data_IF_861927378355
#
_entry.id   IF_861927378355
#
_cell.length_a   1.000
_cell.length_b   1.000
_cell.length_c   1.000
_cell.angle_alpha   90.00
_cell.angle_beta   90.00
_cell.angle_gamma   90.00
#
_symmetry.space_group_name_H-M   'P 1'
#
loop_
_entity.id
_entity.type
_entity.pdbx_description
1 polymer ?
#
# COMPACT_ATOMS: atom_id res chain seq x y z
N UNK A 1 -26.19 -18.57 20.82
CA UNK A 1 -24.78 -18.49 21.27
C UNK A 1 -24.05 -16.86 21.40
N UNK A 2 -23.11 -16.51 22.64
CA UNK A 2 -22.69 -15.53 22.82
C UNK A 2 -21.39 -15.44 21.97
N UNK A 3 -21.87 -14.10 20.62
CA UNK A 3 -20.71 -13.73 20.28
C UNK A 3 -19.10 -13.73 20.99
N UNK A 4 -18.12 -13.80 21.07
CA UNK A 4 -17.41 -13.70 22.01
C UNK A 4 -16.08 -12.93 21.62
N UNK A 5 -15.69 -13.15 20.01
CA UNK A 5 -14.95 -12.85 18.92
C UNK A 5 -16.05 -11.57 18.51
N UNK A 6 -15.06 -10.47 18.49
CA UNK A 6 -15.18 -9.36 17.50
C UNK A 6 -14.93 -9.47 16.25
N UNK A 7 -15.92 -8.64 15.25
CA UNK A 7 -15.50 -8.64 13.71
C UNK A 7 -14.22 -7.41 13.64
N UNK A 8 -14.07 -6.74 14.47
CA UNK A 8 -12.47 -5.85 15.08
C UNK A 8 -11.72 -7.07 15.39
N UNK A 9 -11.45 -7.52 15.86
CA UNK A 9 -10.88 -8.53 16.28
C UNK A 9 -10.31 -9.75 15.51
N UNK A 10 -11.10 -10.51 14.52
CA UNK A 10 -11.24 -10.87 13.69
C UNK A 10 -10.39 -10.47 12.60
N UNK A 11 -10.40 -9.10 11.89
CA UNK A 11 -10.35 -8.65 10.94
C UNK A 11 -8.07 -8.32 11.58
N UNK A 12 -8.02 -8.13 12.83
CA UNK A 12 -7.02 -8.23 13.01
C UNK A 12 -5.78 -9.43 12.86
N UNK A 13 -6.65 -10.35 13.63
CA UNK A 13 -5.78 -12.42 13.57
C UNK A 13 -5.57 -12.06 12.21
N UNK A 14 -6.73 -11.98 11.06
CA UNK A 14 -6.65 -12.17 10.06
C UNK A 14 -5.53 -12.05 8.95
N UNK A 15 -5.42 -10.89 9.36
CA UNK A 15 -4.27 -9.49 8.49
C UNK A 15 -2.57 -10.34 9.10
N UNK A 16 -2.93 -10.32 10.68
CA UNK A 16 -1.05 -11.25 10.76
C UNK A 16 -1.11 -12.66 10.42
N UNK A 17 -2.11 -13.35 10.10
CA UNK A 17 -2.30 -14.89 9.77
C UNK A 17 -2.10 -14.62 8.12
N UNK A 18 -2.80 -13.88 7.75
CA UNK A 18 -2.52 -13.57 6.02
C UNK A 18 -0.90 -13.16 5.99
N UNK A 19 -0.30 -12.29 6.86
CA UNK A 19 1.14 -11.94 6.63
C UNK A 19 1.95 -13.16 6.85
N UNK A 20 1.98 -13.82 7.88
CA UNK A 20 2.79 -15.24 8.53
C UNK A 20 2.56 -16.10 7.02
N UNK A 21 1.35 -16.32 6.87
CA UNK A 21 0.95 -17.99 5.64
C UNK A 21 1.42 -17.25 4.29
N UNK A 22 1.75 -15.98 3.69
CA UNK A 22 2.63 -15.15 3.16
C UNK A 22 3.82 -15.29 2.54
N UNK A 23 4.77 -15.93 4.33
CA UNK A 23 6.44 -15.86 4.43
C UNK A 23 6.41 -15.33 5.31
N UNK A 24 5.77 -14.12 6.17
CA UNK A 24 6.13 -12.83 6.75
C UNK A 24 6.42 -13.41 8.31
N UNK A 25 6.54 -12.52 8.85
CA UNK A 25 6.76 -12.36 10.82
C UNK A 25 5.66 -13.36 11.14
N UNK A 26 5.58 -13.95 12.36
CA UNK A 26 4.84 -14.59 12.95
C UNK A 26 5.11 -13.30 13.98
N UNK A 27 3.88 -12.82 14.81
CA UNK A 27 3.58 -11.84 15.76
C UNK A 27 2.25 -11.96 16.66
N UNK A 28 2.51 -11.78 18.07
CA UNK A 28 1.29 -11.72 19.05
C UNK A 28 0.47 -10.49 18.04
N UNK A 29 -0.20 -10.29 18.32
CA UNK A 29 -1.92 -9.04 18.40
C UNK A 29 -2.59 -8.84 19.37
N UNK A 30 -2.57 -7.90 20.11
CA UNK A 30 -3.42 -7.35 21.11
C UNK A 30 -4.97 -7.82 20.79
N UNK A 31 -5.54 -8.12 21.61
CA UNK A 31 -7.20 -8.57 21.35
C UNK A 31 -8.24 -7.87 22.66
N UNK A 32 -9.62 -7.98 22.54
CA UNK A 32 -10.38 -6.98 23.19
C UNK A 32 -10.78 -5.78 22.32
N UNK A 33 -10.57 -5.61 21.15
CA UNK A 33 -11.67 -4.58 20.47
C UNK A 33 -12.72 -4.51 20.32
N UNK A 34 -13.65 -3.68 19.83
CA UNK A 34 -15.43 -3.67 19.75
C UNK A 34 -15.34 -4.01 18.70
N UNK A 35 -16.63 -4.01 17.93
CA UNK A 35 -17.30 -3.24 16.71
C UNK A 35 -17.83 -2.15 16.82
N UNK A 36 -17.63 -0.72 15.68
CA UNK A 36 -18.27 0.09 15.81
C UNK A 36 -20.09 0.40 15.56
N UNK A 37 -20.66 0.69 16.36
CA UNK A 37 -22.34 1.02 16.02
C UNK A 37 -22.53 2.28 14.86
N UNK A 38 -21.33 2.74 14.14
CA UNK A 38 -21.05 4.25 13.93
C UNK A 38 -20.65 3.68 12.13
N UNK A 39 -21.79 3.68 11.35
CA UNK A 39 -21.05 3.72 9.46
C UNK A 39 -20.01 4.61 9.58
N UNK A 40 -19.14 4.50 8.55
CA UNK A 40 -18.13 5.17 7.98
C UNK A 40 -18.62 5.84 6.93
N UNK A 41 -18.58 7.41 6.78
CA UNK A 41 -18.73 8.43 6.04
C UNK A 41 -18.13 8.72 4.79
N UNK A 42 -18.50 8.81 3.88
CA UNK A 42 -17.11 9.43 2.26
C UNK A 42 -16.22 10.90 2.77
N UNK A 43 -16.68 11.53 4.12
CA UNK A 43 -15.53 12.18 4.25
C UNK A 43 -14.78 11.53 5.29
N UNK A 44 -15.26 10.66 6.04
CA UNK A 44 -14.04 9.87 6.93
C UNK A 44 -13.39 9.21 6.34
N UNK A 45 -13.50 8.41 5.07
CA UNK A 45 -12.38 7.92 4.65
C UNK A 45 -11.77 8.88 3.33
N UNK A 46 -12.08 9.98 2.95
CA UNK A 46 -10.71 11.16 2.30
C UNK A 46 -10.01 11.65 3.15
N UNK A 47 -10.86 12.18 4.41
CA UNK A 47 -9.73 12.86 5.45
C UNK A 47 -8.92 11.72 6.24
N UNK A 48 -8.82 10.23 6.10
CA UNK A 48 -8.06 9.64 6.74
C UNK A 48 -7.39 8.27 5.77
N UNK A 49 -7.62 8.05 4.51
CA UNK A 49 -6.94 7.15 4.00
C UNK A 49 -6.16 8.02 2.88
N UNK A 50 -4.66 7.70 2.97
CA UNK A 50 -3.62 8.40 2.01
C UNK A 50 -4.30 7.35 0.61
N UNK A 51 -4.37 8.69 -0.38
CA UNK A 51 -3.82 8.40 -2.12
C UNK A 51 -2.92 8.07 -2.48
N UNK A 52 -2.67 6.79 -3.39
CA UNK A 52 -1.26 6.35 -4.25
C UNK A 52 -0.94 7.51 -4.79
N UNK A 53 -1.67 8.67 -5.13
CA UNK A 53 -0.56 10.00 -5.50
C UNK A 53 -0.03 11.02 -4.73
N UNK A 54 -0.43 10.54 -3.30
CA UNK A 54 0.04 11.55 -2.58
C UNK A 54 1.99 11.32 -2.41
N UNK A 55 2.08 12.47 -2.27
CA UNK A 55 3.73 12.85 -1.69
C UNK A 55 3.73 12.43 -0.14
N UNK A 56 5.39 11.93 -0.03
CA UNK A 56 5.53 11.93 0.90
C UNK A 56 5.07 12.69 2.34
N UNK A 57 5.41 13.63 2.35
CA UNK A 57 4.91 14.43 3.52
C UNK A 57 3.73 14.53 3.41
N UNK A 58 2.47 14.79 2.70
CA UNK A 58 1.11 14.81 3.13
C UNK A 58 1.02 13.50 3.65
N UNK A 59 1.75 12.24 3.22
CA UNK A 59 1.62 11.06 3.86
C UNK A 59 2.15 10.77 5.18
N UNK A 60 3.09 11.19 5.87
CA UNK A 60 3.70 11.32 6.91
C UNK A 60 2.39 12.48 8.09
N UNK A 61 1.97 13.53 7.50
CA UNK A 61 1.06 14.24 8.12
C UNK A 61 -0.15 13.32 8.62
N UNK A 62 -0.33 12.63 7.84
CA UNK A 62 -2.25 11.87 8.07
C UNK A 62 -1.63 10.58 9.12
N UNK A 63 -0.12 10.02 9.04
CA UNK A 63 0.32 8.74 9.68
C UNK A 63 0.29 9.65 11.26
N UNK A 64 1.11 10.99 10.94
CA UNK A 64 0.99 11.61 12.60
C UNK A 64 -0.16 11.63 13.46
N UNK A 65 -0.93 11.80 13.14
CA UNK A 65 -2.35 12.36 13.30
C UNK A 65 -2.74 11.10 13.94
N UNK A 66 -2.29 9.32 13.46
CA UNK A 66 -2.81 8.53 14.44
C UNK A 66 -1.21 7.97 15.29
N UNK A 67 -1.08 8.81 15.31
CA UNK A 67 0.47 8.50 16.55
C UNK A 67 1.32 7.73 15.46
N UNK A 68 1.68 7.56 14.76
CA UNK A 68 2.40 6.90 13.97
C UNK A 68 3.62 7.87 12.99
N UNK A 69 5.02 7.35 13.34
CA UNK A 69 6.13 7.61 13.00
C UNK A 69 6.65 7.55 11.48
N UNK A 70 7.47 8.21 11.32
CA UNK A 70 8.29 7.90 10.34
C UNK A 70 8.53 6.64 9.60
N UNK A 71 9.26 5.90 10.41
CA UNK A 71 9.23 4.70 10.53
C UNK A 71 8.46 3.18 10.48
N UNK A 72 6.99 3.87 11.28
CA UNK A 72 5.87 3.31 11.04
C UNK A 72 5.28 3.32 9.87
N UNK A 73 6.04 4.53 9.58
CA UNK A 73 5.04 4.59 7.97
C UNK A 73 6.02 3.86 7.35
N UNK A 74 6.88 3.70 7.00
CA UNK A 74 8.39 3.27 5.70
C UNK A 74 7.68 1.46 6.17
N UNK A 75 7.60 1.21 7.17
CA UNK A 75 7.75 -0.25 7.47
C UNK A 75 5.81 -0.33 7.29
N UNK A 76 5.20 0.00 7.08
CA UNK A 76 3.57 0.12 7.10
C UNK A 76 3.52 -0.42 5.49
N UNK A 77 4.22 0.70 4.72
CA UNK A 77 4.19 0.56 3.29
C UNK A 77 5.08 -1.21 2.77
N UNK A 78 5.57 -1.22 3.37
CA UNK A 78 5.98 -3.08 3.13
C UNK A 78 5.51 -3.88 3.10
N UNK A 79 3.58 -3.55 3.16
CA UNK A 79 2.67 -3.93 2.85
C UNK A 79 2.39 -4.30 1.45
N UNK A 80 3.08 -3.62 0.77
CA UNK A 80 2.81 -3.46 -0.55
C UNK A 80 3.92 -4.74 -1.14
N UNK A 81 4.32 -5.30 -0.48
CA UNK A 81 4.79 -6.65 -0.99
C UNK A 81 4.08 -7.63 -1.74
N UNK A 82 2.86 -7.55 -1.48
CA UNK A 82 1.88 -8.38 -2.06
C UNK A 82 0.74 -7.64 -2.27
N UNK A 83 0.01 -8.42 -3.46
CA UNK A 83 -1.03 -7.91 -3.74
C UNK A 83 -1.26 -7.21 -5.26
N UNK A 84 -2.19 -6.41 -5.53
CA UNK A 84 -2.20 -6.30 -7.02
C UNK A 84 -2.89 -4.22 -6.93
N UNK A 85 -2.07 -3.74 -7.75
CA UNK A 85 -2.69 -2.25 -7.69
C UNK A 85 -3.51 -2.03 -9.56
N UNK A 86 -4.48 -1.40 -9.27
CA UNK A 86 -5.34 -0.79 -10.31
C UNK A 86 -4.38 -0.02 -11.29
N UNK A 87 -4.53 0.04 -12.61
CA UNK A 87 -4.24 0.99 -13.17
C UNK A 87 -4.19 2.70 -12.81
N UNK A 88 -5.47 2.91 -12.68
CA UNK A 88 -6.08 4.48 -12.09
C UNK A 88 -5.73 5.02 -11.33
N UNK A 89 -4.80 4.33 -10.32
CA UNK A 89 -3.57 4.73 -9.35
C UNK A 89 -2.26 4.92 -9.49
N UNK A 90 -1.95 4.86 -10.45
CA UNK A 90 -0.72 5.43 -11.08
C UNK A 90 -0.79 5.53 -12.49
N UNK A 91 -1.38 5.50 -13.45
CA UNK A 91 -1.35 6.11 -14.81
C UNK A 91 -0.91 7.39 -14.74
N UNK A 92 -0.82 8.20 -13.79
CA UNK A 92 -0.28 9.86 -14.05
C UNK A 92 0.71 9.96 -13.96
N UNK A 93 1.76 8.12 -13.47
CA UNK A 93 3.19 8.45 -13.75
C UNK A 93 3.60 8.05 -14.67
N UNK A 94 1.78 7.29 -15.76
CA UNK A 94 2.86 7.10 -17.23
C UNK A 94 2.65 8.00 -18.18
N UNK A 95 0.97 8.61 -18.01
CA UNK A 95 0.50 9.67 -19.26
C UNK A 95 0.34 11.14 -18.88
N UNK A 96 0.60 12.16 -19.16
CA UNK A 96 0.78 12.55 -20.88
C UNK A 96 2.71 11.98 -20.87
N UNK A 97 2.79 12.27 -19.53
CA UNK A 97 4.59 12.24 -19.76
C UNK A 97 4.75 11.37 -18.38
N UNK A 98 5.78 10.57 -19.05
CA UNK A 98 5.95 9.66 -18.09
C UNK A 98 6.78 10.26 -16.52
N UNK A 99 6.53 9.82 -15.24
CA UNK A 99 7.86 10.47 -14.28
C UNK A 99 9.30 9.79 -14.27
N UNK A 100 9.85 10.94 -14.08
CA UNK A 100 11.50 10.84 -14.15
C UNK A 100 11.87 9.97 -13.56
N UNK A 101 11.48 9.62 -12.16
CA UNK A 101 11.43 8.74 -11.26
C UNK A 101 11.38 7.42 -11.09
N UNK A 102 11.06 6.98 -12.46
CA UNK A 102 10.45 6.11 -12.43
C UNK A 102 11.31 5.33 -13.16
N UNK A 103 11.57 4.09 -13.27
CA UNK A 103 12.18 3.01 -14.10
C UNK A 103 12.01 3.00 -15.62
N UNK A 104 12.75 3.12 -16.81
CA UNK A 104 12.23 3.34 -18.24
C UNK A 104 12.09 1.58 -18.98
N UNK A 105 12.49 0.95 -18.12
CA UNK A 105 12.04 -0.23 -19.00
C UNK A 105 10.69 -0.53 -17.72
N UNK A 106 10.77 -0.49 -16.96
CA UNK A 106 9.36 -0.60 -15.91
C UNK A 106 8.22 -0.06 -16.25
N UNK A 107 8.51 1.19 -16.80
CA UNK A 107 7.42 1.84 -17.17
C UNK A 107 7.08 1.76 -18.67
N UNK A 108 7.66 0.96 -19.56
CA UNK A 108 7.39 0.51 -20.54
C UNK A 108 6.60 -0.88 -20.18
N UNK A 109 6.72 -1.35 -19.68
CA UNK A 109 5.85 -2.62 -19.21
C UNK A 109 5.03 -2.38 -18.46
N UNK A 110 4.52 -1.58 -17.83
CA UNK A 110 3.42 -0.74 -17.18
C UNK A 110 2.47 -0.29 -18.25
N UNK A 111 3.00 0.13 -19.42
CA UNK A 111 2.06 0.84 -20.66
C UNK A 111 1.61 -0.35 -21.53
N UNK A 112 2.78 -1.61 -21.28
CA UNK A 112 1.45 -2.57 -22.09
C UNK A 112 0.25 -3.24 -21.60
N UNK A 113 0.60 -3.52 -20.15
CA UNK A 113 -0.54 -3.45 -19.19
C UNK A 113 -1.93 -2.58 -18.92
N UNK A 114 -1.29 -1.13 -19.02
CA UNK A 114 -1.94 0.13 -19.02
C UNK A 114 -1.71 1.28 -19.82
N UNK A 115 -2.53 0.58 -21.04
CA UNK A 115 -1.79 1.30 -22.73
C UNK A 115 -2.28 2.89 -22.60
N UNK A 116 -3.39 3.07 -21.81
CA UNK A 116 -4.09 4.57 -21.65
C UNK A 116 -4.20 5.29 -20.64
N UNK A 117 -4.47 6.15 -20.06
CA UNK A 117 -4.85 6.51 -18.61
C UNK A 117 -6.13 6.27 -17.94
N UNK A 118 -6.89 5.47 -18.64
CA UNK A 118 -8.06 5.14 -18.51
C UNK A 118 -8.51 3.83 -18.51
N UNK A 119 -7.31 2.87 -18.30
CA UNK A 119 -7.03 1.54 -18.72
C UNK A 119 -7.69 0.83 -17.86
N UNK A 120 -8.60 -0.10 -17.29
CA UNK A 120 -9.20 -0.77 -16.21
C UNK A 120 -8.58 -1.83 -16.38
N UNK A 121 -6.92 -2.32 -15.84
CA UNK A 121 -6.57 -3.47 -15.59
C UNK A 121 -6.16 -3.68 -14.64
N UNK A 122 -5.33 -4.22 -13.97
CA UNK A 122 -4.22 -4.32 -12.59
C UNK A 122 -2.52 -4.85 -12.79
N UNK A 123 -1.90 -4.84 -11.82
CA UNK A 123 -0.84 -5.18 -12.06
C UNK A 123 -0.16 -5.60 -10.56
N UNK A 124 0.32 -6.29 -10.47
CA UNK A 124 1.35 -6.54 -9.06
C UNK A 124 2.13 -5.96 -8.62
N UNK A 125 2.07 -5.43 -7.33
CA UNK A 125 2.42 -4.01 -6.73
C UNK A 125 4.00 -4.47 -5.91
N UNK A 126 4.39 -5.59 -6.10
CA UNK A 126 6.05 -5.73 -6.16
C UNK A 126 6.20 -7.10 -7.25
N UNK A 127 7.30 -6.77 -8.23
CA UNK A 127 7.44 -6.85 -9.20
C UNK A 127 8.30 -8.67 -9.22
N UNK A 128 9.03 -8.27 -7.97
CA UNK A 128 10.00 -9.51 -7.47
C UNK A 128 9.66 -10.54 -7.24
N UNK A 129 8.46 -10.43 -6.26
CA UNK A 129 7.93 -11.37 -5.64
C UNK A 129 6.60 -11.22 -5.21
N UNK A 130 5.79 -11.32 -5.89
CA UNK A 130 4.34 -11.33 -6.02
C UNK A 130 3.27 -11.48 -4.64
N UNK A 131 3.61 -12.72 -4.32
CA UNK A 131 2.68 -13.71 -3.24
C UNK A 131 3.40 -13.81 -2.63
N UNK A 132 4.62 -13.24 -2.07
CA UNK A 132 5.23 -13.45 -1.12
C UNK A 132 6.17 -12.49 -0.15
N UNK A 133 5.40 -12.11 1.07
CA UNK A 133 5.62 -11.26 2.01
C UNK A 133 7.48 -11.42 2.37
N UNK A 134 8.23 -10.26 1.63
CA UNK A 134 9.41 -10.55 1.83
C UNK A 134 9.75 -8.88 2.10
N UNK A 135 11.10 -8.48 1.68
CA UNK A 135 11.70 -7.47 1.68
C UNK A 135 11.91 -6.74 0.56
N UNK A 136 11.36 -7.75 -0.71
CA UNK A 136 11.53 -7.30 -2.26
C UNK A 136 11.21 -5.64 -2.59
N UNK A 137 9.51 -5.15 -1.86
CA UNK A 137 9.08 -4.09 -1.79
C UNK A 137 10.68 -2.79 -2.09
N UNK A 138 11.23 -3.09 -0.86
CA UNK A 138 12.15 -1.95 -0.90
C UNK A 138 13.18 -2.01 -1.62
N UNK A 139 13.63 -3.47 -2.35
CA UNK A 139 14.34 -3.37 -3.51
C UNK A 139 13.71 -2.90 -4.91
N UNK A 140 12.56 -2.75 -4.90
CA UNK A 140 11.38 -2.15 -5.99
C UNK A 140 12.17 -0.79 -5.60
N UNK A 141 11.86 -0.27 -5.21
CA UNK A 141 12.00 1.22 -4.62
C UNK A 141 13.91 1.83 -4.52
N UNK A 142 14.11 1.10 -4.23
CA UNK A 142 15.70 1.32 -4.51
C UNK A 142 16.11 1.31 -6.38
N UNK A 143 15.35 0.72 -7.09
CA UNK A 143 15.66 -0.07 -8.59
C UNK A 143 14.78 1.35 -9.12
N UNK A 144 14.13 2.21 -8.43
CA UNK A 144 12.92 2.77 -9.27
C UNK A 144 11.91 2.23 -9.90
N UNK A 145 11.40 1.49 -9.03
CA UNK A 145 9.80 0.54 -9.56
C UNK A 145 9.06 0.20 -8.44
N UNK A 146 8.97 1.29 -7.65
CA UNK A 146 7.48 1.40 -7.14
C UNK A 146 6.73 1.73 -7.67
N UNK A 147 5.20 1.14 -7.67
CA UNK A 147 4.34 1.47 -8.55
C UNK A 147 3.66 2.17 -8.03
N UNK A 148 3.14 3.16 -7.09
CA UNK A 148 2.86 4.34 -6.50
C UNK A 148 3.52 5.15 -6.87
N UNK A 149 2.85 6.61 -6.65
CA UNK A 149 3.80 8.02 -6.20
C UNK A 149 4.23 8.03 -4.75
N UNK A 150 3.30 7.70 -3.82
CA UNK A 150 3.25 7.39 -2.88
C UNK A 150 4.41 6.40 -2.45
N UNK A 151 4.66 5.57 -3.32
CA UNK A 151 5.59 3.92 -3.00
C UNK A 151 7.04 4.58 -3.33
N UNK A 152 7.70 5.30 -4.25
CA UNK A 152 8.69 5.79 -4.57
C UNK A 152 9.22 7.42 -3.86
N UNK A 153 7.99 8.14 -3.80
CA UNK A 153 8.14 8.99 -2.61
C UNK A 153 8.79 8.75 -1.50
N UNK A 154 8.72 7.35 -0.96
CA UNK A 154 9.54 6.88 0.66
C UNK A 154 10.95 6.99 -0.04
N UNK A 155 11.37 6.60 -0.93
CA UNK A 155 12.82 6.69 -1.28
C UNK A 155 13.63 8.16 -1.79
N UNK A 156 12.90 8.72 -2.22
CA UNK A 156 12.86 10.09 -2.94
C UNK A 156 13.39 11.28 -1.68
N UNK A 157 12.40 10.79 -0.36
CA UNK A 157 12.46 11.91 0.57
C UNK A 157 13.69 12.15 1.31
N UNK A 158 14.30 12.85 0.94
CA UNK A 158 15.68 13.46 1.70
C UNK A 158 15.54 14.26 3.21
#
# INVERSE_FOLDING_TARGET
GSKVVSCADITALAARDSVFLSGGPDYNIPLGRRDSLNFATQNDTLANLPSPLMNTTTILNIFSQKNLTTTDTVALSGGHTIGIGHCTSFTNRLYPTQDPNMDQTFANNLKLTCPTANTTNTTVLDIRSPNTFDNKYYVDLMNRQGLFTSDQGLYNYS
#
